data_IF_359849316634
#
_entry.id   IF_359849316634
#
_cell.length_a   1.000
_cell.length_b   1.000
_cell.length_c   1.000
_cell.angle_alpha   90.00
_cell.angle_beta   90.00
_cell.angle_gamma   90.00
#
_symmetry.space_group_name_H-M   'P 1'
#
loop_
_entity.id
_entity.type
_entity.pdbx_description
1 polymer ?
#
# COMPACT_ATOMS: atom_id res chain seq x y z
N UNK A 1 4.30 -4.17 23.26
CA UNK A 1 4.54 -4.93 21.77
C UNK A 1 5.69 -5.40 21.50
N UNK A 2 6.96 -5.45 22.31
CA UNK A 2 7.90 -6.63 22.15
C UNK A 2 7.72 -8.34 22.13
N UNK A 3 6.80 -8.67 22.67
CA UNK A 3 6.10 -10.28 22.51
C UNK A 3 5.56 -10.29 21.31
N UNK A 4 4.29 -9.81 21.29
CA UNK A 4 3.34 -9.92 19.99
C UNK A 4 4.04 -9.90 18.94
N UNK A 5 5.11 -9.14 18.60
CA UNK A 5 6.26 -8.66 17.88
C UNK A 5 6.94 -9.44 17.44
N UNK A 6 7.64 -10.09 18.13
CA UNK A 6 8.73 -11.04 18.11
C UNK A 6 8.93 -11.89 17.21
N UNK A 7 9.87 -12.74 16.73
CA UNK A 7 9.72 -14.08 15.69
C UNK A 7 9.28 -14.85 15.68
N UNK A 8 9.27 -15.58 16.85
CA UNK A 8 8.27 -16.49 16.99
C UNK A 8 6.59 -16.11 17.03
N UNK A 9 6.00 -14.99 17.53
CA UNK A 9 4.98 -14.93 17.84
C UNK A 9 4.53 -14.33 16.18
N UNK A 10 5.20 -13.58 15.49
CA UNK A 10 4.97 -13.33 14.17
C UNK A 10 5.21 -14.61 13.48
N UNK A 11 5.74 -15.81 13.32
CA UNK A 11 5.49 -16.76 12.84
C UNK A 11 3.89 -17.57 12.94
N UNK A 12 3.90 -17.46 14.45
CA UNK A 12 2.40 -17.85 15.01
C UNK A 12 1.25 -17.31 13.94
N UNK A 13 1.04 -15.79 14.22
CA UNK A 13 0.32 -14.90 13.44
C UNK A 13 0.34 -14.95 12.44
N UNK A 14 1.29 -15.12 11.30
CA UNK A 14 1.11 -15.25 9.95
C UNK A 14 0.62 -16.82 9.44
N UNK A 15 1.12 -17.65 10.04
CA UNK A 15 0.75 -18.90 9.67
C UNK A 15 -0.77 -19.19 10.17
N UNK A 16 -0.60 -18.68 11.23
CA UNK A 16 -2.59 -18.86 11.96
C UNK A 16 -3.62 -18.24 11.08
N UNK A 17 -3.03 -16.81 10.66
CA UNK A 17 -4.40 -15.98 10.11
C UNK A 17 -3.86 -15.83 8.90
N UNK A 18 -2.91 -16.10 8.13
CA UNK A 18 -2.75 -16.18 6.45
C UNK A 18 -2.51 -14.89 6.33
N UNK A 19 -1.84 -14.43 7.09
CA UNK A 19 -1.37 -13.08 7.05
C UNK A 19 -0.03 -12.73 6.50
N UNK A 20 0.56 -11.34 6.11
CA UNK A 20 2.31 -11.27 5.67
C UNK A 20 3.11 -11.13 6.89
N UNK A 21 3.99 -11.82 6.91
CA UNK A 21 5.32 -11.27 8.23
C UNK A 21 5.80 -10.35 8.27
N UNK A 22 5.80 -9.39 9.34
CA UNK A 22 6.63 -7.99 9.17
C UNK A 22 8.08 -8.30 9.75
N UNK A 23 8.51 -9.38 9.90
CA UNK A 23 9.95 -9.98 10.24
C UNK A 23 10.92 -10.57 8.74
N UNK A 24 11.57 -9.93 8.24
CA UNK A 24 12.92 -11.05 7.86
C UNK A 24 12.93 -12.15 8.31
N UNK A 25 13.79 -12.41 9.39
CA UNK A 25 13.64 -13.58 10.16
C UNK A 25 12.31 -14.57 10.30
N UNK A 26 10.94 -14.11 10.22
CA UNK A 26 9.87 -15.38 9.97
C UNK A 26 9.73 -15.41 8.62
N UNK A 27 10.37 -13.99 7.55
CA UNK A 27 9.75 -14.80 6.20
C UNK A 27 10.91 -15.56 6.37
N UNK A 28 12.13 -16.21 6.63
CA UNK A 28 12.84 -16.80 6.43
C UNK A 28 12.37 -18.06 7.14
N UNK A 29 12.06 -18.17 7.75
CA UNK A 29 10.98 -19.46 8.93
C UNK A 29 10.08 -20.26 8.02
N UNK A 30 9.78 -19.56 7.49
CA UNK A 30 8.07 -20.04 6.90
C UNK A 30 8.35 -19.72 5.70
N UNK A 31 8.77 -19.87 4.75
CA UNK A 31 8.65 -19.95 3.25
C UNK A 31 8.40 -20.88 2.45
N UNK A 32 8.67 -22.27 3.21
CA UNK A 32 8.69 -23.11 2.74
C UNK A 32 7.31 -24.18 3.44
N UNK A 33 6.55 -23.45 4.37
CA UNK A 33 5.76 -23.69 5.47
C UNK A 33 4.23 -22.65 4.43
N UNK A 34 4.09 -22.14 4.03
CA UNK A 34 3.36 -21.39 3.35
C UNK A 34 2.52 -21.87 2.09
N UNK A 35 1.41 -21.73 1.72
CA UNK A 35 1.09 -22.11 0.40
C UNK A 35 1.92 -21.01 -0.71
N UNK A 36 1.79 -21.84 -2.36
CA UNK A 36 2.60 -21.00 -3.19
C UNK A 36 2.03 -19.44 -3.77
N UNK A 37 0.55 -19.16 -3.40
CA UNK A 37 0.52 -18.19 -3.39
C UNK A 37 1.18 -17.00 -2.47
N UNK A 38 0.74 -17.36 -0.94
CA UNK A 38 1.72 -16.38 0.19
C UNK A 38 2.93 -16.45 -0.18
N UNK A 39 3.93 -17.54 -0.72
CA UNK A 39 4.90 -17.41 -1.11
C UNK A 39 4.98 -16.43 -1.93
N UNK A 40 4.18 -16.23 -2.98
CA UNK A 40 4.34 -15.12 -4.18
C UNK A 40 4.26 -13.69 -3.71
N UNK A 41 3.19 -13.70 -2.59
CA UNK A 41 3.18 -12.37 -2.09
C UNK A 41 4.19 -11.63 -1.65
N UNK A 42 4.76 -12.84 -0.83
CA UNK A 42 5.96 -12.67 0.68
C UNK A 42 7.10 -11.53 -0.42
N UNK A 43 7.21 -12.55 -1.47
CA UNK A 43 8.01 -12.42 -2.77
C UNK A 43 8.29 -10.83 -3.10
N UNK A 44 6.99 -10.67 -3.69
CA UNK A 44 6.20 -9.38 -4.14
C UNK A 44 6.79 -8.43 -3.28
N UNK A 45 6.11 -8.15 -2.12
CA UNK A 45 5.75 -7.45 -0.91
C UNK A 45 7.40 -7.27 -0.62
N UNK A 46 8.02 -7.66 -0.54
CA UNK A 46 9.93 -7.76 -0.42
C UNK A 46 10.22 -7.26 -1.43
N UNK A 47 10.30 -7.25 -2.61
CA UNK A 47 10.73 -6.81 -3.78
C UNK A 47 10.37 -5.00 -4.18
N UNK A 48 8.77 -5.06 -4.28
CA UNK A 48 8.12 -3.60 -5.42
C UNK A 48 7.25 -3.10 -4.09
N UNK A 49 7.23 -3.98 -2.83
CA UNK A 49 5.84 -2.79 -2.15
C UNK A 49 6.92 -1.46 -1.37
N UNK A 50 5.77 -0.20 -1.11
CA UNK A 50 6.04 0.64 -0.98
C UNK A 50 5.11 0.72 0.54
N UNK A 51 5.49 1.57 1.51
CA UNK A 51 4.35 1.91 2.42
C UNK A 51 3.61 3.01 1.85
N UNK A 52 1.96 2.70 2.22
CA UNK A 52 1.56 3.67 2.03
C UNK A 52 1.37 5.22 2.56
N UNK A 53 1.44 6.30 2.28
CA UNK A 53 2.05 7.70 2.48
C UNK A 53 1.24 7.77 3.61
N UNK A 54 1.99 8.72 4.43
CA UNK A 54 1.26 8.72 5.99
C UNK A 54 1.29 10.41 6.21
N UNK A 55 0.36 11.03 5.25
CA UNK A 55 0.17 12.66 5.62
C UNK A 55 -0.93 12.45 6.22
N UNK A 56 -1.15 13.64 7.05
CA UNK A 56 -2.62 14.39 7.90
C UNK A 56 -4.17 14.28 6.70
N UNK A 57 -3.89 14.94 5.58
CA UNK A 57 -4.83 15.15 4.17
C UNK A 57 -4.90 13.80 3.60
N UNK A 58 -4.30 12.48 4.31
CA UNK A 58 -4.34 11.29 3.48
C UNK A 58 -5.86 10.79 2.90
N UNK A 59 -7.18 11.25 3.55
CA UNK A 59 -8.32 11.44 3.42
C UNK A 59 -8.78 11.87 1.62
N UNK A 60 -8.22 12.99 1.67
CA UNK A 60 -8.49 14.01 0.74
C UNK A 60 -7.27 13.17 -0.74
N UNK A 61 -5.76 13.27 -0.33
CA UNK A 61 -5.22 12.85 -1.23
C UNK A 61 -5.54 11.37 -1.98
N UNK A 62 -6.26 9.95 -1.18
CA UNK A 62 -6.69 9.17 -1.94
C UNK A 62 -7.97 9.25 -2.49
N UNK A 63 -8.85 9.91 -2.08
CA UNK A 63 -9.88 10.56 -3.18
C UNK A 63 -9.73 11.08 -4.23
N UNK A 64 -9.10 12.63 -4.53
CA UNK A 64 -8.04 12.84 -5.97
C UNK A 64 -7.94 11.36 -6.66
N UNK A 65 -7.15 11.10 -5.81
CA UNK A 65 -6.39 9.87 -6.68
C UNK A 65 -7.53 8.41 -6.91
N UNK A 66 -8.26 8.48 -6.20
CA UNK A 66 -9.61 7.30 -6.81
C UNK A 66 -10.49 7.91 -8.31
N UNK A 67 -10.61 9.88 -8.31
CA UNK A 67 -11.02 10.33 -8.87
C UNK A 67 -10.79 10.81 -10.46
N UNK A 68 -9.13 10.51 -10.04
CA UNK A 68 -8.25 10.77 -11.45
C UNK A 68 -7.97 9.16 -11.87
N UNK A 69 -8.22 8.10 -11.54
CA UNK A 69 -8.34 6.62 -12.20
C UNK A 69 -9.89 6.40 -12.49
N UNK A 70 -10.59 7.43 -12.25
CA UNK A 70 -12.05 7.27 -12.61
C UNK A 70 -12.04 7.92 -14.00
N UNK A 71 -11.65 9.38 -13.89
CA UNK A 71 -11.55 10.08 -14.64
C UNK A 71 -10.59 9.21 -16.26
N UNK A 72 -9.77 8.82 -15.95
CA UNK A 72 -8.70 8.34 -16.76
C UNK A 72 -9.23 7.00 -17.86
N UNK A 73 -10.35 6.44 -16.89
CA UNK A 73 -11.21 5.00 -17.36
C UNK A 73 -11.78 5.98 -18.47
N UNK A 74 -12.63 6.61 -18.37
CA UNK A 74 -13.79 8.14 -19.00
C UNK A 74 -12.68 8.38 -20.21
N UNK A 75 -12.11 7.79 -21.10
CA UNK A 75 -11.34 8.20 -21.99
C UNK A 75 -11.62 9.02 -23.02
N UNK A 76 -13.03 8.47 -23.13
CA UNK A 76 -13.46 9.40 -24.61
C UNK A 76 -14.13 10.95 -23.74
N UNK A 77 -14.39 10.75 -22.83
CA UNK A 77 -14.25 12.07 -21.87
C UNK A 77 -12.96 13.02 -21.39
N UNK A 78 -12.21 12.50 -21.61
CA UNK A 78 -10.96 12.84 -20.60
C UNK A 78 -9.62 12.07 -21.67
N UNK A 79 -10.10 12.28 -22.87
CA UNK A 79 -8.15 11.80 -23.74
C UNK A 79 -6.92 12.48 -23.51
N UNK A 80 -7.23 13.45 -22.65
CA UNK A 80 -6.20 14.13 -22.18
C UNK A 80 -5.36 13.51 -20.57
N UNK A 81 -4.85 12.30 -20.88
CA UNK A 81 -4.22 11.79 -19.59
C UNK A 81 -3.71 12.88 -18.88
N UNK A 82 -2.45 13.28 -19.17
CA UNK A 82 -1.49 14.57 -18.73
C UNK A 82 -2.79 15.23 -18.11
N UNK A 83 -3.18 16.20 -18.41
CA UNK A 83 -4.17 17.15 -17.68
C UNK A 83 -5.06 16.56 -16.79
N UNK A 84 -5.68 15.66 -16.67
CA UNK A 84 -5.98 14.96 -15.62
C UNK A 84 -5.26 14.97 -14.17
N UNK A 85 -3.92 14.13 -14.42
CA UNK A 85 -2.89 14.14 -13.87
C UNK A 85 -2.91 15.48 -13.25
N UNK A 86 -2.20 16.09 -13.94
CA UNK A 86 -1.82 17.26 -13.24
C UNK A 86 -2.70 18.14 -12.28
N UNK A 87 -3.64 18.49 -13.03
CA UNK A 87 -5.07 18.74 -11.68
C UNK A 87 -5.22 18.12 -10.54
N UNK A 88 -5.58 16.95 -10.71
CA UNK A 88 -5.81 15.81 -9.52
C UNK A 88 -4.41 16.12 -7.99
N UNK A 89 -3.30 16.10 -9.04
CA UNK A 89 -1.99 16.24 -8.32
C UNK A 89 -2.26 17.73 -7.19
N UNK A 90 -2.80 18.58 -8.48
CA UNK A 90 -2.39 19.92 -7.63
C UNK A 90 -3.53 19.69 -6.36
N UNK A 91 -4.46 19.00 -6.50
CA UNK A 91 -5.36 19.28 -5.33
C UNK A 91 -4.76 18.37 -4.75
N UNK A 92 -4.05 17.03 -4.74
CA UNK A 92 -3.47 16.26 -3.69
C UNK A 92 -2.97 17.50 -3.02
N UNK A 93 -1.50 18.40 -3.45
CA UNK A 93 -0.63 19.02 -2.48
C UNK A 93 -1.16 19.99 -1.72
N UNK A 94 -2.27 20.48 -2.58
CA UNK A 94 -2.92 22.08 -1.94
C UNK A 94 -3.47 21.33 -0.42
N UNK A 95 -4.13 19.94 -0.33
CA UNK A 95 -4.88 19.50 0.95
C UNK A 95 -3.57 19.21 1.49
N UNK A 96 -2.35 18.56 1.78
CA UNK A 96 -1.73 18.35 1.91
C UNK A 96 -1.07 19.62 2.35
N UNK A 97 -0.63 20.93 2.08
CA UNK A 97 -0.02 22.15 2.41
C UNK A 97 -1.28 22.54 3.69
N UNK A 98 -2.32 22.61 2.99
CA UNK A 98 -3.28 22.77 4.20
C UNK A 98 -3.63 22.00 5.52
N UNK A 99 -3.17 20.84 5.43
CA UNK A 99 -2.84 19.82 6.96
C UNK A 99 -2.09 20.25 7.14
N UNK A 100 -0.85 20.72 7.30
CA UNK A 100 0.55 21.63 7.65
C UNK A 100 0.85 22.68 8.31
N UNK A 101 -1.06 23.46 8.24
CA UNK A 101 -1.02 24.76 8.80
C UNK A 101 -1.67 24.44 10.08
#
# INVERSE_FOLDING_TARGET
VKFATNTESSEIISLGNSVLPIRKSTIENIKDKVSEPMRFLMEQNSKTAHARPVVVAYPQVSRAFQQAMQDISYYDEHPNVQKVLDTRTKEMQTAIDQSLK
#
